data_IF_170310695532
#
_entry.id   IF_170310695532
#
_cell.length_a   1.000
_cell.length_b   1.000
_cell.length_c   1.000
_cell.angle_alpha   90.00
_cell.angle_beta   90.00
_cell.angle_gamma   90.00
#
_symmetry.space_group_name_H-M   'P 1'
#
loop_
_entity.id
_entity.type
_entity.pdbx_description
1 polymer ?
#
# COMPACT_ATOMS: atom_id res chain seq x y z
N UNK A 1 -18.59 -13.51 2.43
CA UNK A 1 -17.69 -13.45 1.02
C UNK A 1 -16.00 -12.63 1.53
N UNK A 2 -16.39 -11.12 1.56
CA UNK A 2 -16.10 -10.26 2.12
C UNK A 2 -14.68 -10.62 2.78
N UNK A 3 -14.50 -11.58 3.92
CA UNK A 3 -13.86 -11.71 4.60
C UNK A 3 -12.16 -12.59 3.65
N UNK A 4 -12.82 -13.55 3.05
CA UNK A 4 -12.17 -14.04 1.98
C UNK A 4 -11.81 -13.62 0.82
N UNK A 5 -12.34 -12.49 0.26
CA UNK A 5 -11.76 -11.68 -0.62
C UNK A 5 -10.65 -10.65 0.16
N UNK A 6 -10.91 -10.30 1.53
CA UNK A 6 -9.76 -9.59 1.87
C UNK A 6 -8.49 -10.35 2.12
N UNK A 7 -8.35 -11.37 2.56
CA UNK A 7 -7.44 -12.61 3.03
C UNK A 7 -6.63 -13.09 1.58
N UNK A 8 -7.76 -13.07 0.30
CA UNK A 8 -7.15 -13.34 -1.34
C UNK A 8 -6.21 -11.99 -1.74
N UNK A 9 -6.75 -11.20 -1.62
CA UNK A 9 -5.76 -9.71 -1.35
C UNK A 9 -4.90 -9.79 -1.12
N UNK A 10 -4.31 -9.51 0.70
CA UNK A 10 -3.56 -9.98 1.37
C UNK A 10 -2.35 -11.15 0.60
N UNK A 11 -2.82 -12.91 0.58
CA UNK A 11 -2.41 -13.40 0.02
C UNK A 11 -1.34 -12.97 -1.58
N UNK A 12 -2.57 -12.19 -2.21
CA UNK A 12 -1.67 -11.39 -3.65
C UNK A 12 -0.26 -10.51 -3.23
N UNK A 13 -0.68 -9.54 -1.87
CA UNK A 13 0.10 -9.02 -2.25
C UNK A 13 1.25 -9.01 -1.29
N UNK A 14 1.53 -10.26 -0.87
CA UNK A 14 2.37 -11.46 -0.03
C UNK A 14 3.11 -11.76 -1.46
N UNK A 15 2.61 -12.40 -2.46
CA UNK A 15 3.21 -13.05 -3.22
C UNK A 15 3.55 -11.81 -4.23
N UNK A 16 3.26 -10.38 -4.80
CA UNK A 16 3.58 -9.02 -5.03
C UNK A 16 5.01 -8.74 -4.40
N UNK A 17 5.11 -8.58 -3.38
CA UNK A 17 6.26 -8.29 -2.09
C UNK A 17 7.07 -9.11 -2.58
N UNK A 18 6.94 -10.69 -2.49
CA UNK A 18 8.15 -11.94 -2.49
C UNK A 18 8.72 -11.49 -3.93
N UNK A 19 7.82 -11.53 -4.58
CA UNK A 19 8.49 -11.44 -6.41
C UNK A 19 9.17 -10.15 -6.30
N UNK A 20 8.82 -8.77 -5.64
CA UNK A 20 10.10 -7.94 -5.35
C UNK A 20 11.29 -8.11 -4.92
N UNK A 21 10.38 -8.46 -3.86
CA UNK A 21 12.00 -8.86 -2.83
C UNK A 21 12.89 -9.78 -3.39
N UNK A 22 12.62 -10.44 -4.58
CA UNK A 22 13.27 -11.68 -4.61
C UNK A 22 14.62 -11.12 -6.33
N UNK A 23 14.05 -9.49 -6.04
CA UNK A 23 15.40 -9.08 -7.36
C UNK A 23 16.72 -7.79 -6.42
N UNK A 24 16.44 -8.14 -4.76
CA UNK A 24 17.06 -8.07 -3.55
C UNK A 24 18.74 -8.81 -4.02
N UNK A 25 19.76 -7.96 -4.31
CA UNK A 25 20.91 -8.67 -3.99
C UNK A 25 21.16 -9.63 -2.50
N UNK A 26 21.65 -10.90 -2.47
CA UNK A 26 21.75 -11.32 -1.35
C UNK A 26 23.20 -11.80 -1.03
N UNK A 27 23.76 -11.34 0.22
CA UNK A 27 24.93 -11.74 0.62
C UNK A 27 25.24 -13.15 0.46
N UNK A 28 26.51 -13.41 -0.43
CA UNK A 28 26.78 -14.91 -0.50
C UNK A 28 27.25 -15.39 0.64
N UNK A 29 27.11 -16.90 1.40
CA UNK A 29 27.81 -17.14 2.87
C UNK A 29 29.40 -17.22 2.17
N UNK A 30 30.44 -17.32 2.96
CA UNK A 30 31.50 -17.28 2.49
C UNK A 30 31.61 -18.77 2.67
N UNK A 31 32.18 -19.08 1.10
CA UNK A 31 32.55 -20.08 1.09
C UNK A 31 33.79 -20.76 1.44
N UNK A 32 34.37 -20.19 2.32
CA UNK A 32 35.89 -20.47 3.33
C UNK A 32 35.50 -19.39 4.47
N UNK A 33 36.12 -20.84 6.08
CA UNK A 33 36.54 -20.45 7.17
C UNK A 33 36.72 -19.26 7.27
N UNK A 34 37.89 -19.17 6.74
CA UNK A 34 38.86 -17.90 6.50
C UNK A 34 38.82 -16.83 5.59
N UNK A 35 38.05 -16.70 4.45
CA UNK A 35 38.25 -15.71 3.71
C UNK A 35 37.44 -14.41 3.75
N UNK A 36 37.72 -13.62 2.64
CA UNK A 36 37.32 -12.30 2.84
C UNK A 36 36.14 -11.99 3.08
N UNK A 37 35.93 -10.69 3.61
CA UNK A 37 33.94 -10.43 3.96
C UNK A 37 33.36 -10.75 2.83
N UNK A 38 31.88 -11.63 3.10
CA UNK A 38 30.90 -11.59 1.81
C UNK A 38 30.68 -10.69 0.80
N UNK A 39 30.46 -11.40 0.14
CA UNK A 39 30.47 -10.46 -1.51
C UNK A 39 29.34 -10.75 -1.74
N UNK A 40 28.55 -9.35 -2.02
CA UNK A 40 26.95 -9.46 -2.93
C UNK A 40 27.05 -10.60 -3.59
N UNK A 41 25.64 -11.18 -4.10
CA UNK A 41 26.00 -12.23 -5.02
C UNK A 41 24.91 -12.11 -6.20
N UNK A 42 25.06 -12.84 -7.25
CA UNK A 42 23.88 -12.32 -7.87
C UNK A 42 22.27 -12.71 -8.11
N UNK A 43 21.67 -11.22 -8.62
CA UNK A 43 19.99 -11.53 -8.28
C UNK A 43 19.37 -12.99 -8.57
N UNK A 44 18.56 -13.85 -7.85
CA UNK A 44 18.22 -15.13 -8.13
C UNK A 44 17.26 -14.76 -9.16
N UNK A 45 16.69 -16.19 -10.42
CA UNK A 45 15.98 -16.50 -10.98
C UNK A 45 14.60 -16.58 -10.88
N UNK A 46 14.53 -17.40 -9.38
CA UNK A 46 13.51 -17.83 -9.12
C UNK A 46 11.97 -17.11 -8.62
N UNK A 47 12.11 -15.81 -8.97
CA UNK A 47 11.38 -14.59 -8.28
C UNK A 47 10.01 -14.68 -9.05
N UNK A 48 10.17 -14.94 -10.43
CA UNK A 48 8.63 -15.33 -11.30
C UNK A 48 7.88 -16.45 -10.83
N UNK A 49 8.83 -17.33 -10.13
CA UNK A 49 7.22 -18.26 -9.61
C UNK A 49 5.98 -17.52 -8.54
N UNK A 50 6.27 -16.11 -8.13
CA UNK A 50 5.46 -15.51 -6.99
C UNK A 50 4.30 -14.80 -8.25
N UNK A 51 5.05 -14.51 -9.46
CA UNK A 51 4.21 -13.73 -10.40
C UNK A 51 3.34 -14.73 -10.91
N UNK A 52 3.86 -16.32 -11.41
CA UNK A 52 2.74 -17.14 -11.97
C UNK A 52 2.07 -17.71 -10.75
N UNK A 53 2.10 -17.79 -9.63
CA UNK A 53 1.06 -18.15 -8.18
C UNK A 53 0.30 -17.15 -8.54
N UNK A 54 0.71 -15.72 -7.93
CA UNK A 54 0.24 -14.24 -8.35
C UNK A 54 -1.14 -14.71 -9.24
N UNK A 55 -0.77 -14.81 -10.55
CA UNK A 55 -1.56 -14.81 -11.88
C UNK A 55 -2.53 -16.20 -11.60
N UNK A 56 -2.47 -17.26 -11.37
CA UNK A 56 -3.10 -18.54 -10.85
C UNK A 56 -4.12 -17.90 -9.68
N UNK A 57 -3.65 -17.06 -8.75
CA UNK A 57 -4.22 -16.80 -7.61
C UNK A 57 -5.89 -15.71 -8.47
N UNK A 58 -5.13 -14.90 -9.07
CA UNK A 58 -6.60 -14.00 -9.30
C UNK A 58 -7.23 -14.39 -10.34
N UNK A 59 -6.65 -15.27 -11.20
CA UNK A 59 -7.73 -16.30 -12.22
C UNK A 59 -8.33 -17.44 -11.51
N UNK A 60 -7.87 -17.81 -10.93
CA UNK A 60 -8.48 -18.81 -10.20
C UNK A 60 -10.05 -18.41 -9.13
N UNK A 61 -9.92 -17.13 -8.16
CA UNK A 61 -10.55 -16.38 -7.64
C UNK A 61 -11.75 -15.80 -8.57
N UNK A 62 -11.27 -15.06 -9.82
CA UNK A 62 -12.41 -15.12 -10.96
C UNK A 62 -13.06 -16.00 -11.34
N UNK A 63 -12.95 -17.19 -11.56
CA UNK A 63 -13.29 -18.65 -11.56
C UNK A 63 -14.45 -19.24 -10.36
N UNK A 64 -13.75 -19.13 -9.11
CA UNK A 64 -14.75 -19.39 -8.28
C UNK A 64 -15.81 -18.43 -7.72
N UNK A 65 -15.47 -16.92 -8.28
CA UNK A 65 -17.20 -15.91 -8.03
C UNK A 65 -17.91 -16.24 -9.18
N UNK A 66 -16.99 -16.44 -10.28
CA UNK A 66 -18.23 -16.68 -11.83
C UNK A 66 -19.14 -18.18 -11.21
N UNK A 67 -18.47 -19.33 -10.71
CA UNK A 67 -19.22 -20.77 -10.52
C UNK A 67 -20.04 -20.37 -9.29
N UNK A 68 -19.55 -19.60 -7.95
CA UNK A 68 -20.09 -19.78 -6.99
C UNK A 68 -20.34 -18.37 -6.58
N UNK A 69 -20.79 -17.52 -6.82
CA UNK A 69 -21.06 -16.45 -6.35
C UNK A 69 -22.66 -16.14 -6.59
N UNK A 70 -23.48 -16.87 -8.54
CA UNK A 70 -24.62 -16.94 -8.61
C UNK A 70 -25.22 -17.87 -7.40
N UNK A 71 -25.00 -18.76 -6.99
CA UNK A 71 -25.58 -19.59 -6.19
C UNK A 71 -25.22 -19.40 -4.59
N UNK A 72 -24.90 -18.17 -4.58
CA UNK A 72 -25.16 -17.39 -3.10
C UNK A 72 -25.67 -16.09 -3.04
N UNK A 73 -26.46 -15.50 -3.84
CA UNK A 73 -26.86 -14.29 -4.59
C UNK A 73 -25.53 -13.13 -3.94
N UNK A 74 -24.73 -13.50 -4.40
CA UNK A 74 -23.10 -12.14 -4.01
C UNK A 74 -23.40 -11.44 -4.85
N UNK A 75 -23.35 -10.25 -5.22
CA UNK A 75 -23.31 -9.14 -5.80
C UNK A 75 -21.72 -8.92 -5.26
N UNK A 76 -20.51 -8.70 -6.09
CA UNK A 76 -19.77 -8.03 -6.07
C UNK A 76 -19.55 -6.81 -6.07
N UNK A 77 -19.05 -5.75 -5.88
CA UNK A 77 -19.58 -4.38 -5.15
C UNK A 77 -17.87 -3.64 -5.42
N UNK A 78 -17.61 -2.96 -6.05
CA UNK A 78 -16.30 -2.04 -6.13
C UNK A 78 -16.67 -0.58 -5.16
N UNK A 79 -16.76 -0.07 -4.29
CA UNK A 79 -17.06 1.06 -3.81
C UNK A 79 -16.07 2.47 -4.21
N UNK A 80 -17.09 2.25 -5.44
CA UNK A 80 -16.51 4.31 -6.11
C UNK A 80 -17.44 4.95 -5.37
N UNK A 81 -17.00 5.69 -4.92
CA UNK A 81 -17.41 6.82 -4.39
C UNK A 81 -19.02 6.97 -3.48
N UNK A 82 -19.99 6.83 -4.37
CA UNK A 82 -21.48 6.56 -4.21
C UNK A 82 -22.59 5.71 -5.37
N UNK A 83 -21.40 5.06 -6.37
CA UNK A 83 -21.93 5.19 -7.81
C UNK A 83 -21.93 3.08 -7.33
N UNK A 84 -22.51 2.36 -6.67
CA UNK A 84 -22.32 0.81 -6.99
C UNK A 84 -22.78 0.55 -8.24
N UNK A 85 -21.69 -0.13 -8.81
CA UNK A 85 -21.69 -0.99 -9.53
C UNK A 85 -21.81 -2.51 -9.49
N UNK A 86 -23.40 -2.82 -9.28
CA UNK A 86 -23.16 -4.39 -9.24
C UNK A 86 -22.52 -5.22 -10.22
N UNK A 87 -21.52 -5.92 -10.47
CA UNK A 87 -21.28 -6.50 -11.19
C UNK A 87 -21.96 -7.89 -11.79
N UNK A 88 -22.19 -8.01 -12.74
CA UNK A 88 -23.00 -9.43 -12.89
C UNK A 88 -22.42 -10.63 -12.64
N UNK A 89 -22.14 -11.66 -11.73
CA UNK A 89 -21.25 -12.45 -11.53
C UNK A 89 -21.62 -13.27 -12.60
N UNK A 90 -22.79 -13.37 -13.12
CA UNK A 90 -23.03 -14.76 -14.25
C UNK A 90 -21.74 -14.55 -15.18
N UNK A 91 -20.97 -13.66 -15.30
CA UNK A 91 -20.16 -13.61 -16.68
C UNK A 91 -18.58 -13.62 -16.18
N UNK A 92 -18.01 -14.31 -16.51
CA UNK A 92 -16.07 -14.69 -16.35
C UNK A 92 -15.40 -13.35 -17.03
N UNK A 93 -15.88 -12.73 -17.90
CA UNK A 93 -15.29 -11.54 -18.05
C UNK A 93 -15.59 -10.17 -16.72
N UNK A 94 -16.70 -10.65 -15.91
CA UNK A 94 -16.74 -9.24 -15.34
C UNK A 94 -16.33 -10.09 -13.75
N UNK A 95 -16.26 -11.22 -13.66
CA UNK A 95 -16.07 -11.76 -12.25
C UNK A 95 -14.15 -11.91 -12.38
N UNK A 96 -13.35 -11.46 -13.52
CA UNK A 96 -12.27 -11.60 -13.84
C UNK A 96 -11.81 -9.94 -13.62
N UNK A 97 -12.62 -9.10 -14.16
CA UNK A 97 -12.62 -7.39 -14.08
C UNK A 97 -12.79 -7.15 -12.75
N UNK A 98 -13.34 -7.67 -11.98
CA UNK A 98 -13.66 -7.23 -10.65
C UNK A 98 -12.66 -8.26 -9.73
N UNK A 99 -12.06 -9.59 -10.66
CA UNK A 99 -10.33 -9.70 -9.43
C UNK A 99 -9.71 -8.88 -9.38
N UNK A 100 -9.27 -8.61 -10.47
CA UNK A 100 -7.95 -7.69 -10.59
C UNK A 100 -8.28 -6.01 -10.60
N UNK A 101 -9.06 -5.70 -10.65
CA UNK A 101 -9.27 -4.42 -10.24
C UNK A 101 -9.39 -3.92 -8.49
N UNK A 102 -9.59 -4.86 -8.12
CA UNK A 102 -9.98 -5.12 -6.44
C UNK A 102 -8.41 -5.45 -6.13
N UNK A 103 -8.11 -6.09 -6.64
CA UNK A 103 -6.36 -6.65 -6.41
C UNK A 103 -5.51 -5.52 -6.78
N UNK A 104 -5.65 -4.63 -7.78
CA UNK A 104 -5.18 -3.17 -8.29
C UNK A 104 -5.22 -1.80 -7.33
N UNK A 105 -6.56 -1.84 -7.03
CA UNK A 105 -6.59 -0.85 -5.96
C UNK A 105 -5.98 -1.13 -4.45
N UNK A 106 -5.64 -2.20 -3.47
CA UNK A 106 -4.72 -3.20 -2.70
C UNK A 106 -3.46 -2.71 -3.11
N UNK A 107 -2.94 -2.92 -4.15
CA UNK A 107 -2.08 -3.02 -5.01
C UNK A 107 -1.27 -0.90 -4.54
N UNK A 108 -2.62 -0.48 -5.51
CA UNK A 108 -2.16 1.04 -5.06
C UNK A 108 -1.67 1.57 -3.37
N UNK A 109 -2.44 1.16 -2.69
CA UNK A 109 -3.05 1.24 -1.93
C UNK A 109 -1.22 0.50 -0.83
N UNK A 110 -0.70 -0.51 -1.00
CA UNK A 110 0.29 -0.71 -0.44
C UNK A 110 1.55 0.18 -1.35
N UNK A 111 1.41 0.61 -2.28
CA UNK A 111 2.78 1.60 -2.64
C UNK A 111 2.18 3.26 -2.37
N UNK A 112 1.48 3.45 -2.04
CA UNK A 112 1.37 4.91 -0.96
C UNK A 112 1.93 4.47 0.18
N UNK A 113 1.65 3.41 1.03
CA UNK A 113 2.29 3.27 2.46
C UNK A 113 3.68 2.90 1.91
N UNK A 114 4.23 1.97 0.92
CA UNK A 114 5.46 2.37 0.77
C UNK A 114 6.39 3.47 0.17
N UNK A 115 5.57 4.66 0.03
CA UNK A 115 6.25 5.51 -0.71
C UNK A 115 6.46 6.79 0.79
N UNK A 116 5.38 6.37 1.95
CA UNK A 116 5.70 6.99 3.20
C UNK A 116 6.71 6.64 4.24
N UNK A 117 6.84 4.87 3.87
CA UNK A 117 7.90 4.65 4.63
C UNK A 117 8.89 4.85 3.82
N UNK A 118 8.93 5.23 2.68
CA UNK A 118 10.54 5.55 2.12
C UNK A 118 10.62 7.18 2.69
N UNK A 119 9.94 7.73 2.79
CA UNK A 119 10.12 9.46 3.62
C UNK A 119 10.40 9.23 4.71
N UNK A 120 9.47 8.67 5.28
CA UNK A 120 9.92 8.63 6.90
C UNK A 120 10.93 7.73 7.55
N UNK A 121 11.75 6.38 6.43
CA UNK A 121 12.86 5.98 6.65
C UNK A 121 14.33 6.80 7.33
N UNK A 122 14.66 5.98 8.85
CA UNK A 122 15.78 6.91 9.57
C UNK A 122 17.15 6.26 8.59
N UNK A 123 17.95 7.32 8.35
CA UNK A 123 19.51 7.25 7.66
C UNK A 123 19.94 7.26 8.85
N UNK A 124 20.07 6.17 9.13
CA UNK A 124 21.66 5.37 9.85
C UNK A 124 21.77 4.17 9.29
N UNK A 125 23.34 3.82 9.53
CA UNK A 125 23.98 2.35 8.94
C UNK A 125 23.14 1.22 9.32
N UNK A 126 22.44 0.62 10.22
CA UNK A 126 21.42 -0.16 10.87
C UNK A 126 20.63 -0.22 10.01
N UNK A 127 19.97 0.67 9.00
CA UNK A 127 18.97 0.69 8.63
C UNK A 127 19.40 0.31 6.76
N UNK A 128 20.61 -0.15 6.74
CA UNK A 128 20.89 -0.76 5.46
C UNK A 128 19.59 -1.55 4.52
N UNK A 129 19.62 -2.52 5.38
CA UNK A 129 18.42 -3.84 4.81
C UNK A 129 17.37 -3.11 4.47
N UNK A 130 16.83 -2.39 5.28
CA UNK A 130 15.24 -1.88 4.91
C UNK A 130 15.20 -0.77 4.16
N UNK A 131 16.47 -0.68 3.58
CA UNK A 131 16.52 0.67 2.65
C UNK A 131 16.55 -0.27 1.45
N UNK A 132 17.40 -1.31 1.09
CA UNK A 132 17.22 -1.99 0.24
C UNK A 132 15.84 -2.32 -0.25
N UNK A 133 15.54 -2.99 1.20
CA UNK A 133 13.88 -3.33 0.89
C UNK A 133 13.42 -2.76 -0.17
N UNK A 134 12.70 -1.33 0.43
CA UNK A 134 11.89 -0.29 -0.03
C UNK A 134 12.70 -0.38 -1.90
N UNK A 135 13.71 -0.42 -2.01
CA UNK A 135 14.36 0.26 -3.25
C UNK A 135 13.64 -0.98 -4.06
N UNK A 136 14.00 -2.26 -3.64
CA UNK A 136 13.48 -3.41 -4.79
C UNK A 136 11.89 -3.23 -4.74
N UNK A 137 11.23 -3.05 -3.68
CA UNK A 137 9.91 -2.62 -3.65
C UNK A 137 9.44 -1.63 -5.17
N UNK A 138 9.43 -0.63 -5.43
CA UNK A 138 9.94 0.33 -6.21
C UNK A 138 10.75 -0.58 -7.77
N UNK A 139 11.81 -0.91 -7.53
CA UNK A 139 12.44 -1.77 -8.60
C UNK A 139 13.55 -0.55 -9.21
N UNK A 140 12.91 -0.76 -10.84
CA UNK A 140 14.15 0.28 -11.34
C UNK A 140 14.17 2.24 -10.89
N UNK A 141 12.84 2.69 -10.31
CA UNK A 141 12.82 3.79 -9.98
C UNK A 141 13.22 3.68 -8.35
N UNK A 142 14.02 2.62 -7.82
CA UNK A 142 13.85 2.82 -6.40
C UNK A 142 15.32 3.43 -5.98
N UNK A 143 15.64 3.63 -6.82
CA UNK A 143 16.93 4.75 -7.18
C UNK A 143 16.55 6.19 -6.95
N UNK A 144 15.36 6.60 -7.21
CA UNK A 144 15.01 7.66 -7.73
C UNK A 144 14.94 8.73 -6.37
N UNK A 145 14.79 10.00 -5.98
CA UNK A 145 14.55 10.72 -4.60
C UNK A 145 13.46 10.52 -4.55
N UNK A 146 12.65 10.40 -2.69
CA UNK A 146 11.61 10.42 -2.75
C UNK A 146 10.60 11.42 -3.47
N UNK A 147 10.50 12.08 -3.96
CA UNK A 147 9.36 13.45 -4.59
C UNK A 147 9.17 12.80 -5.96
N UNK A 148 10.12 11.98 -6.80
CA UNK A 148 9.85 11.14 -7.79
C UNK A 148 9.31 9.56 -7.41
N UNK A 149 9.47 9.06 -6.49
CA UNK A 149 8.77 7.87 -5.96
C UNK A 149 7.55 8.01 -5.75
N UNK A 150 7.07 9.57 -5.11
CA UNK A 150 5.87 9.79 -4.63
C UNK A 150 5.43 10.20 -6.21
N UNK A 151 5.70 10.71 -7.16
CA UNK A 151 4.63 10.86 -8.57
C UNK A 151 4.82 9.95 -9.17
N UNK A 152 5.74 8.81 -9.38
CA UNK A 152 5.35 7.33 -9.77
C UNK A 152 4.18 6.92 -9.00
N UNK A 153 4.27 7.10 -7.94
CA UNK A 153 2.74 6.25 -7.49
C UNK A 153 1.54 6.87 -7.38
N UNK A 154 1.74 7.76 -7.58
CA UNK A 154 0.50 9.02 -8.09
C UNK A 154 0.34 8.82 -9.22
N UNK A 155 1.04 8.72 -10.40
CA UNK A 155 1.07 8.17 -11.84
C UNK A 155 0.86 6.70 -12.02
N UNK A 156 0.87 5.99 -11.18
CA UNK A 156 0.61 4.29 -10.88
C UNK A 156 -0.90 4.54 -10.77
N UNK A 157 -1.13 4.94 -9.75
CA UNK A 157 -2.79 4.97 -8.95
C UNK A 157 -3.86 5.41 -10.19
N UNK A 158 -3.51 6.96 -10.76
CA UNK A 158 -4.65 7.29 -11.34
C UNK A 158 -4.16 6.51 -12.74
N UNK A 159 -2.97 5.89 -13.20
CA UNK A 159 -3.23 4.71 -14.33
C UNK A 159 -4.15 3.47 -13.86
N UNK A 160 -4.42 3.30 -13.14
CA UNK A 160 -5.30 2.00 -12.43
C UNK A 160 -6.38 2.56 -12.51
N UNK A 161 -6.98 4.19 -12.06
CA UNK A 161 -8.14 4.16 -12.14
C UNK A 161 -9.00 5.09 -13.58
N UNK A 162 -7.70 4.78 -14.59
CA UNK A 162 -7.85 5.31 -15.56
C UNK A 162 -8.34 3.90 -16.43
N UNK A 163 -7.54 2.64 -16.39
CA UNK A 163 -7.62 1.86 -16.89
C UNK A 163 -8.80 0.98 -16.32
N UNK A 164 -9.95 1.52 -15.33
CA UNK A 164 -10.64 0.71 -14.38
C UNK A 164 -12.00 1.51 -15.39
N UNK A 165 -11.60 2.59 -15.26
CA UNK A 165 -12.58 3.56 -16.10
C UNK A 165 -13.08 2.82 -17.35
N UNK A 166 -11.86 2.48 -18.27
CA UNK A 166 -11.96 2.22 -19.96
C UNK A 166 -12.47 0.76 -20.02
N UNK A 167 -11.86 -0.24 -18.93
CA UNK A 167 -12.52 -1.65 -18.57
C UNK A 167 -14.15 -1.77 -18.50
N UNK A 168 -14.85 -0.80 -17.07
CA UNK A 168 -16.14 -0.81 -17.21
C UNK A 168 -16.74 0.05 -18.33
N UNK A 169 -16.16 1.09 -18.50
CA UNK A 169 -16.97 1.67 -19.82
C UNK A 169 -16.72 0.21 -21.20
N UNK A 170 -15.91 -0.61 -21.45
CA UNK A 170 -16.23 -1.36 -22.58
C UNK A 170 -17.00 -2.52 -22.19
N UNK A 171 -17.40 -2.74 -21.08
CA UNK A 171 -18.29 -4.07 -20.31
C UNK A 171 -19.54 -3.48 -20.37
N UNK A 172 -19.73 -2.38 -19.44
CA UNK A 172 -21.41 -1.89 -19.52
C UNK A 172 -21.51 -0.67 -20.07
N UNK A 173 -20.89 0.36 -21.15
CA UNK A 173 -21.03 1.13 -22.04
C UNK A 173 -21.64 2.39 -20.84
N UNK A 174 -21.29 2.40 -19.98
CA UNK A 174 -21.16 3.62 -19.06
C UNK A 174 -20.26 4.47 -18.55
N UNK A 175 -20.01 5.75 -19.13
CA UNK A 175 -19.25 6.63 -18.83
C UNK A 175 -19.04 7.24 -17.65
N UNK A 176 -17.72 6.58 -16.54
CA UNK A 176 -17.20 7.24 -15.45
C UNK A 176 -16.95 8.73 -15.70
N UNK A 177 -17.86 9.94 -14.70
CA UNK A 177 -17.05 11.46 -15.36
C UNK A 177 -15.75 11.25 -15.12
N UNK A 178 -15.31 11.76 -15.49
CA UNK A 178 -13.35 12.57 -15.41
C UNK A 178 -12.99 13.31 -14.25
N UNK A 179 -13.95 13.70 -13.98
CA UNK A 179 -13.98 14.69 -12.55
C UNK A 179 -13.87 13.61 -11.11
N UNK A 180 -14.03 12.77 -11.43
CA UNK A 180 -14.25 11.61 -10.46
C UNK A 180 -12.92 10.77 -9.61
N UNK A 181 -12.15 10.98 -11.01
CA UNK A 181 -10.73 10.42 -11.12
C UNK A 181 -9.36 10.84 -9.75
N UNK A 182 -9.38 12.29 -9.30
CA UNK A 182 -8.74 12.73 -8.42
C UNK A 182 -9.18 11.98 -6.62
N UNK A 183 -10.71 12.10 -6.76
CA UNK A 183 -11.07 11.90 -5.38
C UNK A 183 -10.99 10.07 -5.34
N UNK A 184 -11.39 9.16 -6.29
CA UNK A 184 -10.51 7.75 -5.88
C UNK A 184 -9.18 7.76 -6.17
N UNK A 185 -8.18 8.36 -6.47
CA UNK A 185 -6.88 8.69 -6.57
C UNK A 185 -6.71 9.08 -4.61
N UNK A 186 -7.52 9.62 -4.34
CA UNK A 186 -6.99 10.51 -2.70
C UNK A 186 -7.46 9.11 -1.98
N UNK A 187 -8.47 8.27 -2.23
CA UNK A 187 -9.24 7.25 -1.35
C UNK A 187 -7.87 5.98 -1.83
N UNK A 188 -7.36 6.08 -2.78
CA UNK A 188 -6.18 5.27 -2.16
C UNK A 188 -5.31 5.79 -1.34
N UNK A 189 -5.11 7.24 -0.95
CA UNK A 189 -3.89 7.58 -0.22
C UNK A 189 -4.86 7.05 1.26
N UNK A 190 -5.84 6.83 1.58
CA UNK A 190 -6.28 6.31 2.84
C UNK A 190 -5.48 5.55 3.81
N UNK A 191 -4.86 4.44 2.64
CA UNK A 191 -4.14 3.26 3.51
C UNK A 191 -2.67 4.40 3.92
N UNK A 192 -2.00 5.01 3.59
CA UNK A 192 -1.10 5.76 4.25
C UNK A 192 -1.46 6.79 5.21
N UNK A 193 -2.68 7.55 5.65
CA UNK A 193 -2.95 7.61 6.28
C UNK A 193 -2.96 6.84 7.73
N UNK A 194 -4.02 5.58 7.67
CA UNK A 194 -4.15 4.89 8.40
C UNK A 194 -2.42 4.53 8.71
N UNK A 195 -1.65 4.11 8.48
CA UNK A 195 -0.14 3.83 8.52
C UNK A 195 0.40 5.06 9.39
N UNK A 196 0.13 6.50 8.97
CA UNK A 196 0.55 7.52 9.48
C UNK A 196 -0.15 7.21 11.31
N UNK A 197 -1.41 6.91 11.16
CA UNK A 197 -1.67 6.96 12.58
C UNK A 197 -1.38 5.95 13.75
N UNK A 198 -1.26 4.22 12.76
CA UNK A 198 -0.58 3.56 13.47
C UNK A 198 0.85 3.50 14.06
N UNK A 199 1.76 4.06 12.98
CA UNK A 199 3.18 4.70 13.31
C UNK A 199 3.31 5.63 14.40
N UNK A 200 2.38 6.88 14.43
CA UNK A 200 1.86 8.10 15.82
C UNK A 200 1.67 6.88 17.19
N UNK A 201 0.51 6.33 16.82
CA UNK A 201 0.40 5.70 17.96
C UNK A 201 1.69 4.39 18.74
N UNK A 202 2.34 4.22 17.80
CA UNK A 202 3.33 3.20 18.23
C UNK A 202 4.62 4.12 18.77
N UNK A 203 4.79 5.02 18.12
CA UNK A 203 5.49 6.50 18.71
C UNK A 203 5.51 6.81 20.23
N UNK A 204 3.52 6.56 20.47
CA UNK A 204 3.42 7.25 21.86
C UNK A 204 3.51 5.95 22.64
N UNK A 205 3.42 5.11 22.22
CA UNK A 205 3.30 3.70 23.18
C UNK A 205 4.99 3.70 23.74
N UNK A 206 5.91 4.15 22.67
CA UNK A 206 7.39 3.54 22.89
C UNK A 206 8.13 4.96 23.55
N UNK A 207 7.26 5.99 23.79
CA UNK A 207 7.52 7.36 24.72
C UNK A 207 6.72 7.13 26.07
N UNK A 208 5.90 6.73 26.32
CA UNK A 208 5.14 6.08 27.43
C UNK A 208 5.87 4.79 28.27
N UNK A 209 6.25 4.09 27.59
CA UNK A 209 6.22 2.80 27.94
C UNK A 209 7.45 1.92 27.19
N UNK A 210 8.77 2.10 27.58
CA UNK A 210 10.20 1.69 27.63
C UNK A 210 10.42 0.05 27.44
N UNK A 211 10.50 -0.25 25.39
CA UNK A 211 10.24 -1.50 25.22
C UNK A 211 11.79 -2.05 24.97
N UNK A 212 12.83 -1.11 25.29
CA UNK A 212 14.18 -1.54 25.30
C UNK A 212 14.82 -1.04 23.81
N UNK A 213 16.06 -1.30 24.10
CA UNK A 213 17.24 -0.92 22.85
C UNK A 213 16.81 -1.80 21.49
N UNK A 214 15.37 -2.25 21.17
CA UNK A 214 15.64 -2.96 20.07
C UNK A 214 15.89 -2.16 18.56
N UNK A 215 16.23 -2.95 17.70
CA UNK A 215 16.28 -1.70 16.48
C UNK A 215 14.91 -1.70 15.89
N UNK A 216 14.11 -1.85 15.60
CA UNK A 216 12.63 -2.03 15.47
C UNK A 216 11.71 -0.46 16.05
N UNK A 217 12.19 -0.49 17.60
CA UNK A 217 11.72 0.64 18.87
C UNK A 217 12.44 2.10 18.04
N UNK A 218 13.59 1.56 17.47
CA UNK A 218 14.79 2.97 17.23
C UNK A 218 14.18 3.46 15.90
N UNK A 219 13.67 2.84 15.25
CA UNK A 219 13.39 2.85 13.56
C UNK A 219 11.89 3.46 13.68
N UNK A 220 10.81 3.47 14.77
CA UNK A 220 9.26 3.63 15.28
C UNK A 220 9.69 5.15 15.79
N UNK A 221 10.56 5.58 16.81
CA UNK A 221 11.36 6.35 17.14
C UNK A 221 11.19 7.63 16.80
N UNK A 222 12.51 7.43 15.18
CA UNK A 222 12.98 8.45 14.30
C UNK A 222 12.16 8.50 13.41
N UNK A 223 11.07 7.35 12.82
CA UNK A 223 10.27 7.70 12.10
C UNK A 223 8.78 8.75 12.59
N UNK A 224 8.36 8.75 14.27
CA UNK A 224 7.84 9.27 14.62
C UNK A 224 8.53 11.01 14.54
N UNK A 225 9.78 11.25 15.09
CA UNK A 225 9.96 12.29 14.83
C UNK A 225 9.39 13.13 13.07
N UNK A 226 10.60 12.03 12.43
CA UNK A 226 10.06 12.82 11.21
C UNK A 226 8.85 12.70 10.72
N UNK A 227 7.80 12.31 10.99
CA UNK A 227 6.65 12.58 10.58
C UNK A 227 6.24 14.01 11.25
N UNK A 228 6.48 13.94 12.79
CA UNK A 228 6.54 15.22 13.75
C UNK A 228 7.30 16.28 13.04
N UNK A 229 8.25 16.24 12.45
CA UNK A 229 9.42 17.45 11.92
C UNK A 229 8.18 18.69 11.06
N UNK A 230 7.10 18.35 10.44
CA UNK A 230 6.36 19.40 9.48
C UNK A 230 5.22 19.77 10.57
N UNK A 231 5.02 19.67 11.42
CA UNK A 231 4.10 20.34 12.46
C UNK A 231 4.97 20.50 13.77
N UNK A 232 5.98 20.89 14.32
CA UNK A 232 6.99 21.28 15.22
C UNK A 232 7.23 22.37 14.62
N UNK A 233 6.84 22.94 13.44
CA UNK A 233 7.23 24.43 13.17
C UNK A 233 6.28 25.12 13.95
N UNK A 234 5.19 24.66 14.72
CA UNK A 234 4.52 25.20 15.80
C UNK A 234 5.30 25.09 17.31
N UNK A 235 5.31 26.07 18.55
CA UNK A 235 5.53 25.05 19.49
C UNK A 235 4.47 24.78 20.54
N UNK A 236 4.25 23.43 19.98
CA UNK A 236 3.80 22.42 20.81
C UNK A 236 4.10 22.10 22.57
N UNK A 237 5.13 22.34 22.50
CA UNK A 237 5.82 22.27 23.93
C UNK A 237 5.26 23.13 25.12
N UNK A 238 4.21 22.32 26.05
CA UNK A 238 3.78 23.27 26.89
C UNK A 238 4.76 22.00 28.31
N UNK A 239 5.81 23.23 28.71
CA UNK A 239 6.97 23.29 30.01
C UNK A 239 7.08 21.07 30.19
N UNK A 240 6.95 20.25 29.79
CA UNK A 240 7.43 19.23 30.19
C UNK A 240 6.80 17.71 29.21
N UNK A 241 5.48 18.51 28.33
CA UNK A 241 4.62 17.40 27.68
C UNK A 241 4.60 17.56 25.59
N UNK A 242 5.02 16.94 25.10
CA UNK A 242 5.08 17.24 23.71
C UNK A 242 3.56 17.02 23.60
N UNK A 243 2.74 17.83 22.78
CA UNK A 243 1.69 17.37 22.25
C UNK A 243 1.41 17.38 20.61
N UNK A 244 2.40 17.47 20.53
CA UNK A 244 2.21 17.17 18.69
C UNK A 244 1.67 16.19 18.18
N UNK A 245 2.20 15.05 18.94
CA UNK A 245 1.99 13.24 18.24
C UNK A 245 0.48 13.29 18.42
N UNK A 246 -0.37 13.92 19.98
CA UNK A 246 -1.70 13.72 19.62
C UNK A 246 -2.78 14.62 18.93
N UNK A 247 -1.83 15.76 18.22
CA UNK A 247 -2.27 16.88 17.27
C UNK A 247 -1.99 16.43 15.87
N UNK A 248 -1.02 15.60 15.56
CA UNK A 248 -1.16 14.50 14.72
C UNK A 248 -1.97 13.73 14.11
N UNK A 249 -2.13 13.21 15.27
CA UNK A 249 -2.94 11.92 15.50
C UNK A 249 -4.73 12.43 15.18
N UNK A 250 -4.73 13.74 15.47
CA UNK A 250 -6.45 14.17 15.76
C UNK A 250 -6.61 14.56 13.87
N UNK A 251 -5.30 15.20 13.47
CA UNK A 251 -5.29 15.33 12.05
C UNK A 251 -5.58 14.42 10.71
N UNK A 252 -5.02 13.31 11.11
CA UNK A 252 -4.84 12.46 10.24
C UNK A 252 -6.43 11.26 10.44
N UNK A 253 -6.71 11.65 12.09
CA UNK A 253 -8.05 11.08 12.30
C UNK A 253 -9.10 12.00 11.36
N UNK A 254 -9.17 13.12 11.38
CA UNK A 254 -10.34 13.57 10.69
C UNK A 254 -9.52 13.86 9.52
N UNK A 255 -8.57 13.45 8.62
CA UNK A 255 -8.29 13.84 7.46
C UNK A 255 -8.70 11.42 6.66
N UNK A 256 -8.58 11.17 7.82
CA UNK A 256 -9.22 10.10 7.60
C UNK A 256 -10.93 10.12 7.74
N UNK A 257 -11.65 10.76 8.32
CA UNK A 257 -13.00 10.76 8.32
C UNK A 257 -13.84 11.58 6.88
N UNK A 258 -12.81 12.65 6.96
CA UNK A 258 -12.80 13.42 5.65
C UNK A 258 -12.64 12.96 4.29
N UNK A 259 -12.03 11.59 4.06
CA UNK A 259 -11.64 10.59 3.19
C UNK A 259 -13.05 9.51 3.15
N UNK A 260 -14.22 9.74 3.16
CA UNK A 260 -15.14 8.78 3.19
C UNK A 260 -15.36 8.65 2.15
N UNK A 261 -16.22 7.40 1.42
CA UNK A 261 -16.49 7.15 0.00
C UNK A 261 -18.23 8.35 0.18
N UNK A 262 -18.76 8.40 1.49
CA UNK A 262 -19.61 9.46 1.51
C UNK A 262 -19.59 10.67 1.68
N UNK A 263 -18.40 11.20 1.98
CA UNK A 263 -18.43 12.78 2.25
C UNK A 263 -17.67 13.06 0.61
N UNK A 264 -16.56 12.25 0.35
CA UNK A 264 -16.25 12.78 -1.42
C UNK A 264 -16.88 12.70 -1.84
N UNK A 265 -18.32 12.18 -1.98
CA UNK A 265 -19.46 11.86 -3.10
C UNK A 265 -20.02 13.26 -2.69
N UNK A 266 -20.30 13.66 -1.94
CA UNK A 266 -21.14 14.80 -1.29
C UNK A 266 -20.49 16.41 -2.27
N UNK A 267 -19.01 16.24 -2.32
CA UNK A 267 -17.96 17.42 -2.95
C UNK A 267 -18.38 17.33 -4.63
N UNK A 268 -18.70 16.11 -5.01
CA UNK A 268 -19.18 16.04 -6.52
C UNK A 268 -20.86 16.17 -6.59
N UNK A 269 -21.65 16.93 -5.75
CA UNK A 269 -23.30 17.33 -6.20
C UNK A 269 -23.08 19.06 -6.09
#
# INVERSE_FOLDING_TARGET
>A
MDWLHGILNLAGLLLWISWRTGTMPRSQPPRNLAGPTPRQGPVYRHSWIYLLVLLALLGGRAVFYNQFGPGLDWYPHLNLLDVFHPFKSDSLPHALAYSMLSFAHWLAALYFCLALLATVQPQTEATGQWREFLKAQFGWPGGLPVIAQWGGVIALAVGFRVAEANWIESLEAVTLPANHLPLLVLLDLRAAIYLIMVLLALYLLNSYVYFGEQAFWKTVNESGKRLLTPLRILPWETRKVDFAPIVALAIAYGLSLALTPSHLAAWLR
#
